data_IF_110346305478
#
_entry.id   IF_110346305478
#
_cell.length_a   1.000
_cell.length_b   1.000
_cell.length_c   1.000
_cell.angle_alpha   90.00
_cell.angle_beta   90.00
_cell.angle_gamma   90.00
#
_symmetry.space_group_name_H-M   'P 1'
#
loop_
_entity.id
_entity.type
_entity.pdbx_description
1 polymer ?
#
# COMPACT_ATOMS: atom_id res chain seq x y z
N UNK A 1 -4.44 -6.02 -13.70
CA UNK A 1 -4.08 -5.18 -15.02
C UNK A 1 -4.24 -3.62 -15.12
N UNK A 2 -2.91 -3.38 -14.44
CA UNK A 2 -3.06 -1.92 -14.69
C UNK A 2 -2.42 -0.93 -15.56
N UNK A 3 -2.21 -1.69 -16.52
CA UNK A 3 -1.80 -1.40 -18.03
C UNK A 3 -2.71 -1.76 -18.92
N UNK A 4 -3.95 -2.21 -18.77
CA UNK A 4 -4.99 -2.57 -19.60
C UNK A 4 -4.88 -3.35 -20.73
N UNK A 5 -3.69 -4.19 -20.53
CA UNK A 5 -3.78 -5.39 -21.80
C UNK A 5 -4.44 -6.55 -21.60
N UNK A 6 -5.47 -6.32 -20.75
CA UNK A 6 -6.21 -7.49 -20.87
C UNK A 6 -5.09 -9.58 -19.93
N UNK A 7 -4.35 -8.80 -19.18
CA UNK A 7 -3.35 -9.91 -18.54
C UNK A 7 -3.11 -8.87 -16.78
N UNK A 8 -3.02 -9.78 -16.11
CA UNK A 8 -2.35 -9.68 -14.83
C UNK A 8 -1.07 -10.33 -14.47
N UNK A 9 0.11 -9.03 -14.97
CA UNK A 9 1.91 -9.66 -14.86
C UNK A 9 2.01 -8.84 -13.76
N UNK A 10 2.34 -9.43 -12.45
CA UNK A 10 3.22 -9.14 -11.29
C UNK A 10 4.75 -8.42 -11.57
N UNK A 11 5.62 -8.82 -12.89
CA UNK A 11 6.58 -8.13 -12.86
C UNK A 11 6.70 -7.11 -13.90
N UNK A 12 5.24 -7.14 -14.06
CA UNK A 12 5.00 -5.26 -14.58
C UNK A 12 4.20 -4.26 -13.78
N UNK A 13 5.30 -3.02 -13.58
CA UNK A 13 5.86 -2.34 -12.56
C UNK A 13 3.54 -1.49 -12.04
N UNK A 14 2.99 -1.24 -13.70
CA UNK A 14 1.74 -0.85 -13.68
C UNK A 14 0.92 -1.96 -12.62
N UNK A 15 1.07 -3.35 -13.19
CA UNK A 15 -0.27 -4.17 -12.62
C UNK A 15 0.46 -4.77 -11.09
N UNK A 16 1.71 -4.53 -11.00
CA UNK A 16 2.39 -4.64 -9.26
C UNK A 16 1.75 -4.00 -8.38
N UNK A 17 1.70 -2.79 -8.82
CA UNK A 17 1.18 -1.31 -8.12
C UNK A 17 -0.33 -1.45 -7.88
N UNK A 18 -1.40 -1.36 -8.44
CA UNK A 18 -2.62 -1.35 -9.32
C UNK A 18 -2.84 -2.69 -8.04
N UNK A 19 -2.30 -3.86 -8.41
CA UNK A 19 -2.59 -4.87 -7.42
C UNK A 19 -2.29 -4.56 -6.05
N UNK A 20 -1.57 -3.84 -5.71
CA UNK A 20 -0.81 -3.39 -4.55
C UNK A 20 -2.20 -2.70 -3.38
N UNK A 21 -2.91 -1.28 -4.13
CA UNK A 21 -3.16 -0.16 -3.84
C UNK A 21 -5.04 -1.45 -3.79
N UNK A 22 -5.02 -2.16 -4.57
CA UNK A 22 -6.83 -2.57 -4.78
C UNK A 22 -6.15 -3.64 -3.45
N UNK A 23 -5.47 -4.91 -2.94
CA UNK A 23 -5.23 -5.19 -1.69
C UNK A 23 -5.14 -4.90 -0.53
N UNK A 24 -4.85 -3.24 -0.51
CA UNK A 24 -4.96 -2.26 0.50
C UNK A 24 -6.10 -1.75 0.75
N UNK A 25 -6.92 -1.41 -0.20
CA UNK A 25 -8.13 -0.90 -0.65
C UNK A 25 -9.14 -1.81 0.30
N UNK A 26 -9.08 -3.13 -0.46
CA UNK A 26 -9.50 -4.35 0.14
C UNK A 26 -9.61 -4.73 1.61
N UNK A 27 -8.54 -4.10 2.44
CA UNK A 27 -8.32 -4.54 3.89
C UNK A 27 -8.39 -2.90 4.33
N UNK A 28 -9.71 -2.09 3.84
CA UNK A 28 -10.21 -0.79 4.30
C UNK A 28 -8.99 0.17 4.60
N UNK A 29 -8.06 0.46 3.50
CA UNK A 29 -6.98 1.63 3.46
C UNK A 29 -8.66 2.80 2.71
N UNK A 30 -8.00 4.01 3.29
CA UNK A 30 -9.01 5.03 3.05
C UNK A 30 -8.01 6.15 1.88
N UNK A 31 -8.70 6.58 0.91
CA UNK A 31 -7.82 7.48 0.22
C UNK A 31 -7.61 9.07 0.55
N UNK A 32 -6.57 9.59 0.59
CA UNK A 32 -6.84 10.88 1.71
C UNK A 32 -6.47 10.98 2.80
N UNK A 33 -6.81 9.78 3.51
CA UNK A 33 -6.56 9.31 4.98
C UNK A 33 -4.82 8.93 5.08
N UNK A 34 -4.16 10.03 6.11
CA UNK A 34 -2.62 9.57 6.38
C UNK A 34 -2.54 7.94 7.40
N UNK A 35 -1.31 7.48 7.51
CA UNK A 35 -1.03 5.92 7.39
C UNK A 35 0.08 6.68 8.02
N UNK A 36 0.74 7.65 9.07
CA UNK A 36 1.43 7.07 10.13
C UNK A 36 1.02 6.85 11.69
N UNK A 37 1.73 6.61 12.58
CA UNK A 37 1.43 5.92 13.93
C UNK A 37 -0.05 6.91 14.52
N UNK A 38 -1.11 5.81 14.61
CA UNK A 38 -2.24 6.53 15.28
C UNK A 38 -3.32 7.20 13.92
N UNK A 39 -2.43 7.08 12.54
CA UNK A 39 -3.85 7.58 11.67
C UNK A 39 -4.43 6.00 10.96
N UNK A 40 -5.05 6.69 10.08
CA UNK A 40 -6.40 5.43 9.73
C UNK A 40 -5.78 4.67 9.17
N UNK A 41 -5.09 4.81 7.98
CA UNK A 41 -4.48 3.78 6.95
C UNK A 41 -3.22 3.05 7.77
N UNK A 42 -2.92 3.82 9.08
CA UNK A 42 -1.22 2.67 10.15
C UNK A 42 -1.81 1.43 9.91
N UNK A 43 -2.95 1.26 10.41
CA UNK A 43 -3.24 -0.26 10.99
C UNK A 43 -3.28 -1.34 9.51
N UNK A 44 -3.62 -0.78 8.18
CA UNK A 44 -3.82 -1.66 7.22
C UNK A 44 -2.29 -1.68 7.01
N UNK A 45 -1.61 -1.22 6.50
CA UNK A 45 -0.22 -1.49 6.72
C UNK A 45 0.16 -2.78 7.00
N UNK A 46 -0.39 -3.57 8.03
CA UNK A 46 0.41 -4.81 9.12
C UNK A 46 -0.50 -5.71 8.14
N UNK A 47 -1.65 -5.23 7.47
CA UNK A 47 -2.32 -6.37 6.90
C UNK A 47 -1.92 -7.58 5.90
N UNK A 48 -0.64 -6.01 4.93
CA UNK A 48 0.76 -6.73 4.23
C UNK A 48 1.83 -7.41 4.76
N UNK A 49 1.97 -7.06 6.13
CA UNK A 49 2.56 -7.98 6.71
C UNK A 49 2.60 -7.63 8.72
N UNK A 50 2.40 -8.63 9.34
CA UNK A 50 2.35 -8.59 10.39
C UNK A 50 3.30 -8.14 11.65
N UNK A 51 4.34 -8.10 10.82
CA UNK A 51 5.16 -7.07 11.77
C UNK A 51 5.40 -5.49 12.11
N UNK A 52 4.97 -5.31 13.35
CA UNK A 52 5.10 -3.94 13.90
C UNK A 52 6.65 -2.84 13.21
N UNK A 53 7.39 -3.45 13.06
CA UNK A 53 8.51 -3.00 12.43
C UNK A 53 8.40 -2.66 10.93
N UNK A 54 7.83 -3.70 10.19
CA UNK A 54 7.83 -3.41 8.75
C UNK A 54 6.60 -3.01 8.81
N UNK A 55 5.26 -2.24 9.43
CA UNK A 55 4.69 -1.06 9.42
C UNK A 55 5.21 0.10 9.62
N UNK A 56 6.29 0.40 10.89
CA UNK A 56 6.83 1.58 10.98
C UNK A 56 7.87 1.78 9.72
N UNK A 57 8.46 1.02 9.38
CA UNK A 57 9.22 1.11 8.09
C UNK A 57 8.85 1.59 6.98
N UNK A 58 7.23 0.95 6.46
CA UNK A 58 6.66 1.42 5.21
C UNK A 58 6.10 3.29 5.86
N UNK A 59 5.86 3.59 7.06
CA UNK A 59 5.28 4.39 6.87
C UNK A 59 6.27 5.62 7.14
N UNK A 60 7.58 5.17 7.61
CA UNK A 60 9.01 6.43 7.58
C UNK A 60 8.99 6.60 5.81
N UNK A 61 9.15 5.34 5.41
CA UNK A 61 9.78 5.81 3.95
C UNK A 61 8.70 6.18 3.23
N UNK A 62 7.50 6.15 3.28
CA UNK A 62 6.25 6.94 2.58
C UNK A 62 6.75 8.68 2.90
N UNK A 63 6.42 8.66 4.16
CA UNK A 63 6.87 10.10 4.43
C UNK A 63 8.01 10.95 3.37
N UNK A 64 8.89 10.04 3.42
CA UNK A 64 10.42 10.60 3.13
C UNK A 64 9.90 10.63 1.48
N UNK A 65 9.12 10.03 0.70
CA UNK A 65 8.73 9.89 -0.73
C UNK A 65 7.40 11.02 -1.09
N UNK A 66 6.99 11.25 0.48
CA UNK A 66 5.52 12.56 -0.03
C UNK A 66 6.50 13.82 0.15
N UNK A 67 8.26 14.01 0.05
CA UNK A 67 8.49 15.59 0.10
C UNK A 67 9.30 15.42 -0.99
#
# INVERSE_FOLDING_TARGET
DGNGDGRVDFYNFADAMTSTANYLRAKGWRPGAGYQQGEPNYPVLKEWNAATVYQQSLAIMGAQIDR
#
